data_IF_386036534863
#
_entry.id   IF_386036534863
#
_cell.length_a   1.000
_cell.length_b   1.000
_cell.length_c   1.000
_cell.angle_alpha   90.00
_cell.angle_beta   90.00
_cell.angle_gamma   90.00
#
_symmetry.space_group_name_H-M   'P 1'
#
loop_
_entity.id
_entity.type
_entity.pdbx_description
1 polymer ?
#
# COMPACT_ATOMS: atom_id res chain seq x y z
N UNK A 1 2.36 -103.04 -20.99
CA UNK A 1 2.21 -101.99 -21.48
C UNK A 1 3.77 -101.36 -21.63
N UNK A 2 4.10 -100.32 -22.20
CA UNK A 2 5.19 -99.92 -22.89
C UNK A 2 6.11 -98.93 -22.27
N UNK A 3 6.95 -98.68 -21.83
CA UNK A 3 8.01 -98.13 -21.33
C UNK A 3 8.31 -97.07 -21.83
N UNK A 4 8.08 -96.46 -23.33
CA UNK A 4 7.99 -95.76 -24.43
C UNK A 4 7.32 -94.56 -24.52
N UNK A 5 5.61 -94.76 -24.01
CA UNK A 5 4.99 -93.79 -23.23
C UNK A 5 5.64 -93.27 -21.86
N UNK A 6 6.01 -93.84 -20.63
CA UNK A 6 6.23 -93.03 -20.00
C UNK A 6 7.36 -92.35 -20.05
N UNK A 7 8.43 -92.53 -21.31
CA UNK A 7 9.26 -91.46 -21.10
C UNK A 7 9.18 -90.73 -21.63
N UNK A 8 7.81 -90.88 -22.60
CA UNK A 8 7.58 -89.13 -23.60
C UNK A 8 6.62 -88.45 -22.33
N UNK A 9 5.48 -89.12 -21.39
CA UNK A 9 5.49 -88.36 -20.34
C UNK A 9 6.26 -87.56 -19.66
N UNK A 10 7.54 -87.63 -19.06
CA UNK A 10 8.11 -87.64 -18.41
C UNK A 10 8.86 -86.37 -18.96
N UNK A 11 9.34 -86.44 -20.03
CA UNK A 11 10.05 -85.54 -21.21
C UNK A 11 8.83 -84.58 -21.86
N UNK A 12 7.61 -84.58 -22.00
CA UNK A 12 6.25 -83.50 -22.06
C UNK A 12 6.26 -82.81 -20.83
N UNK A 13 6.63 -83.30 -19.55
CA UNK A 13 6.38 -83.15 -17.76
C UNK A 13 7.48 -81.78 -18.34
N UNK A 14 8.43 -82.24 -18.38
CA UNK A 14 9.88 -81.57 -18.44
C UNK A 14 9.51 -80.28 -19.05
N UNK A 15 9.75 -80.58 -19.98
CA UNK A 15 9.35 -78.92 -21.47
C UNK A 15 8.23 -78.22 -20.68
N UNK A 16 7.11 -78.64 -19.96
CA UNK A 16 6.12 -77.73 -19.39
C UNK A 16 6.83 -77.22 -18.54
N UNK A 17 7.64 -77.73 -17.56
CA UNK A 17 8.02 -77.47 -16.16
C UNK A 17 8.65 -76.11 -16.57
N UNK A 18 9.74 -76.40 -17.50
CA UNK A 18 10.84 -75.07 -18.08
C UNK A 18 10.04 -73.92 -18.50
N UNK A 19 9.19 -74.33 -19.52
CA UNK A 19 8.38 -73.20 -20.09
C UNK A 19 7.52 -72.53 -18.65
N UNK A 20 6.81 -73.06 -17.79
CA UNK A 20 6.39 -72.01 -16.88
C UNK A 20 7.29 -71.60 -16.17
N UNK A 21 8.68 -72.06 -15.87
CA UNK A 21 9.51 -71.27 -15.23
C UNK A 21 9.94 -70.21 -15.84
N UNK A 22 10.35 -70.28 -17.05
CA UNK A 22 10.42 -68.97 -18.49
C UNK A 22 9.35 -68.32 -18.35
N UNK A 23 7.65 -68.45 -18.15
CA UNK A 23 7.27 -67.71 -18.38
C UNK A 23 6.99 -66.87 -16.86
N UNK A 24 6.84 -67.58 -15.95
CA UNK A 24 7.49 -67.20 -14.58
C UNK A 24 8.49 -66.13 -14.31
N UNK A 25 9.32 -66.45 -14.84
CA UNK A 25 10.81 -65.42 -15.02
C UNK A 25 10.44 -64.45 -15.56
N UNK A 26 9.52 -64.19 -16.72
CA UNK A 26 9.63 -63.27 -17.86
C UNK A 26 8.54 -61.99 -16.80
N UNK A 27 7.47 -63.08 -15.99
CA UNK A 27 6.42 -62.35 -14.73
C UNK A 27 7.01 -61.30 -13.99
N UNK A 28 8.15 -62.25 -13.73
CA UNK A 28 9.05 -61.11 -12.48
C UNK A 28 9.72 -59.98 -13.09
N UNK A 29 10.54 -60.35 -14.37
CA UNK A 29 10.88 -59.19 -14.37
C UNK A 29 10.30 -57.96 -14.70
N UNK A 30 8.65 -58.21 -15.69
CA UNK A 30 8.14 -57.19 -16.36
C UNK A 30 6.85 -56.23 -14.59
N UNK A 31 7.12 -57.62 -14.03
CA UNK A 31 6.64 -56.34 -12.44
C UNK A 31 7.91 -55.82 -12.35
N UNK A 32 8.91 -56.14 -11.92
CA UNK A 32 9.82 -55.72 -11.32
C UNK A 32 10.30 -53.96 -12.66
N UNK A 33 9.80 -53.99 -13.68
CA UNK A 33 9.75 -53.08 -14.74
C UNK A 33 8.69 -52.27 -14.25
N UNK A 34 7.34 -52.74 -14.23
CA UNK A 34 6.35 -52.29 -13.76
C UNK A 34 6.54 -50.92 -12.31
N UNK A 35 7.18 -51.84 -10.75
CA UNK A 35 7.35 -51.49 -10.05
C UNK A 35 8.19 -50.10 -9.93
N UNK A 36 9.45 -50.23 -10.73
CA UNK A 36 10.21 -49.43 -10.51
C UNK A 36 9.70 -47.77 -11.43
N UNK A 37 8.35 -48.17 -12.63
CA UNK A 37 7.85 -47.11 -13.44
C UNK A 37 7.10 -46.29 -12.47
N UNK A 38 6.45 -46.71 -11.52
CA UNK A 38 4.90 -46.75 -10.22
C UNK A 38 6.24 -45.95 -9.53
N UNK A 39 7.29 -46.25 -9.05
CA UNK A 39 7.85 -46.10 -8.17
C UNK A 39 8.73 -44.26 -8.49
N UNK A 40 9.11 -44.33 -9.80
CA UNK A 40 9.13 -42.93 -10.66
C UNK A 40 7.89 -41.85 -10.61
N UNK A 41 6.65 -42.56 -11.32
CA UNK A 41 6.18 -41.82 -11.13
C UNK A 41 4.97 -41.23 -9.84
N UNK A 42 5.63 -41.94 -8.48
CA UNK A 42 5.33 -41.45 -7.47
C UNK A 42 6.29 -40.23 -6.73
N UNK A 43 7.43 -40.36 -7.09
CA UNK A 43 8.41 -39.69 -7.06
C UNK A 43 8.15 -38.42 -7.57
N UNK A 44 7.68 -38.34 -8.85
CA UNK A 44 7.30 -37.14 -9.93
C UNK A 44 6.22 -36.13 -9.25
N UNK A 45 5.25 -37.20 -8.66
CA UNK A 45 3.94 -36.53 -7.63
C UNK A 45 3.83 -35.36 -6.63
N UNK A 46 5.38 -36.30 -6.16
CA UNK A 46 5.25 -35.99 -4.75
C UNK A 46 6.26 -34.49 -4.90
N UNK A 47 7.11 -34.43 -5.19
CA UNK A 47 7.48 -33.49 -6.20
C UNK A 47 7.11 -32.36 -6.82
N UNK A 48 5.94 -33.08 -7.75
CA UNK A 48 5.30 -31.43 -8.01
C UNK A 48 3.78 -31.21 -7.03
N UNK A 49 3.63 -32.03 -6.59
CA UNK A 49 3.15 -31.54 -4.94
C UNK A 49 3.77 -31.04 -3.76
N UNK A 50 5.16 -30.81 -3.80
CA UNK A 50 5.72 -30.16 -2.85
C UNK A 50 6.28 -28.83 -3.64
N UNK A 51 6.17 -28.67 -5.22
CA UNK A 51 6.27 -27.57 -5.61
C UNK A 51 5.20 -26.62 -5.37
N UNK A 52 4.11 -27.29 -5.70
CA UNK A 52 2.57 -26.35 -5.94
C UNK A 52 2.41 -25.97 -4.43
N UNK A 53 3.22 -26.62 -2.95
CA UNK A 53 2.77 -26.50 -1.56
C UNK A 53 3.76 -25.10 -1.63
N UNK A 54 5.11 -25.31 -1.71
CA UNK A 54 5.99 -24.14 -1.53
C UNK A 54 5.67 -23.18 -2.27
N UNK A 55 4.81 -22.93 -3.50
CA UNK A 55 4.47 -21.92 -4.83
C UNK A 55 2.92 -20.93 -4.15
N UNK A 56 2.30 -22.13 -3.05
CA UNK A 56 1.17 -21.33 -2.24
C UNK A 56 2.01 -20.71 -1.28
N UNK A 57 2.73 -20.92 -0.71
CA UNK A 57 3.12 -20.76 0.59
C UNK A 57 3.97 -19.39 0.16
N UNK A 58 4.95 -19.21 -0.82
CA UNK A 58 5.24 -18.29 -1.10
C UNK A 58 4.37 -17.11 -1.45
N UNK A 59 3.22 -17.43 -2.24
CA UNK A 59 2.09 -16.75 -2.53
C UNK A 59 1.58 -15.70 -1.37
N UNK A 60 1.21 -16.79 -0.25
CA UNK A 60 0.68 -16.49 0.73
C UNK A 60 1.51 -15.40 2.15
N UNK A 61 2.83 -15.45 1.70
CA UNK A 61 4.11 -14.99 2.22
C UNK A 61 3.92 -13.53 2.02
N UNK A 62 3.72 -13.17 0.36
CA UNK A 62 4.13 -12.76 -0.55
C UNK A 62 3.08 -11.71 -0.46
N UNK A 63 1.76 -11.87 -0.25
CA UNK A 63 0.54 -11.05 0.11
C UNK A 63 0.17 -10.74 1.63
N UNK A 64 0.66 -11.79 2.66
CA UNK A 64 0.62 -11.28 3.75
C UNK A 64 1.89 -10.68 4.52
N UNK A 65 3.05 -10.58 3.60
CA UNK A 65 4.26 -9.73 4.13
C UNK A 65 4.00 -8.02 3.65
N UNK A 66 2.79 -7.90 2.96
CA UNK A 66 2.69 -6.67 2.52
C UNK A 66 2.37 -5.19 3.91
N UNK A 67 3.04 -4.49 3.68
CA UNK A 67 2.88 -2.86 4.55
C UNK A 67 2.49 -1.88 3.83
N UNK A 68 1.66 -1.22 3.86
CA UNK A 68 1.47 0.39 3.96
C UNK A 68 1.68 0.87 4.84
N UNK A 69 2.57 2.12 4.73
CA UNK A 69 2.21 3.74 5.19
C UNK A 69 1.69 4.72 4.67
N UNK A 70 1.01 5.33 5.45
CA UNK A 70 0.40 6.77 5.12
C UNK A 70 0.94 7.64 6.34
N UNK A 71 1.95 8.60 5.61
CA UNK A 71 2.53 9.30 6.27
C UNK A 71 2.18 10.53 6.73
N UNK A 72 0.44 10.60 6.64
CA UNK A 72 -0.58 11.64 6.78
C UNK A 72 0.20 13.13 7.26
N UNK A 73 -0.44 13.52 6.20
CA UNK A 73 -0.48 15.12 6.54
C UNK A 73 -1.32 15.74 7.16
N UNK A 74 -1.17 16.59 7.94
CA UNK A 74 -2.47 17.41 8.88
C UNK A 74 -3.43 18.21 7.90
N UNK A 75 -4.74 18.13 8.36
CA UNK A 75 -5.81 18.91 7.71
C UNK A 75 -6.06 18.42 6.19
N UNK A 76 -5.62 17.31 5.72
CA UNK A 76 -6.19 16.97 4.30
C UNK A 76 -6.85 15.60 4.41
N UNK A 77 -8.17 15.97 5.31
CA UNK A 77 -9.34 14.92 5.41
C UNK A 77 -8.45 13.68 5.72
N UNK A 78 -7.52 13.40 6.42
CA UNK A 78 -6.58 12.09 6.83
C UNK A 78 -7.61 11.20 7.76
N UNK A 79 -8.29 12.09 8.45
CA UNK A 79 -8.98 11.39 9.85
C UNK A 79 -9.73 10.13 8.88
N UNK A 80 -10.85 11.12 7.96
CA UNK A 80 -11.88 10.35 7.19
C UNK A 80 -11.38 8.81 6.45
N UNK A 81 -10.26 9.09 6.17
CA UNK A 81 -9.45 8.26 5.32
C UNK A 81 -8.92 7.09 6.25
N UNK A 82 -8.56 7.54 7.29
CA UNK A 82 -7.83 6.26 8.30
C UNK A 82 -8.64 5.57 8.65
N UNK A 83 -10.08 6.27 8.87
CA UNK A 83 -11.35 5.47 9.47
C UNK A 83 -11.51 4.26 8.51
N UNK A 84 -11.72 4.46 7.31
CA UNK A 84 -11.89 3.61 6.20
C UNK A 84 -10.85 2.48 6.60
N UNK A 85 -9.88 2.68 6.80
CA UNK A 85 -8.96 1.50 7.34
C UNK A 85 -9.23 0.66 8.42
N UNK A 86 -9.37 1.69 9.43
CA UNK A 86 -9.77 1.23 10.69
C UNK A 86 -11.05 0.28 10.53
N UNK A 87 -11.96 0.32 10.07
CA UNK A 87 -13.67 -0.05 9.94
C UNK A 87 -13.57 -1.11 9.03
N UNK A 88 -12.21 -1.39 7.97
CA UNK A 88 -12.08 -2.92 6.73
C UNK A 88 -11.06 -3.44 7.22
N UNK A 89 -10.70 -2.70 8.77
CA UNK A 89 -9.23 -3.93 8.43
C UNK A 89 -9.32 -4.96 9.11
N UNK A 90 -10.72 -5.41 9.95
CA UNK A 90 -11.26 -6.67 10.60
C UNK A 90 -11.13 -7.38 9.84
N UNK A 91 -12.65 -6.89 8.67
CA UNK A 91 -13.22 -8.04 7.67
C UNK A 91 -11.51 -8.22 6.48
N UNK A 92 -10.89 -7.46 6.35
CA UNK A 92 -10.13 -7.58 5.26
C UNK A 92 -8.79 -8.00 5.48
N UNK A 93 -8.73 -8.50 7.06
CA UNK A 93 -7.57 -9.52 7.69
C UNK A 93 -6.63 -8.69 7.81
N UNK A 94 -6.16 -8.01 8.22
CA UNK A 94 -4.99 -7.04 8.22
C UNK A 94 -5.10 -5.83 9.21
N UNK A 95 -3.87 -5.41 10.35
CA UNK A 95 -3.59 -4.44 11.17
C UNK A 95 -3.37 -3.05 10.94
N UNK A 96 -3.79 -1.97 11.67
CA UNK A 96 -3.75 -0.91 11.69
C UNK A 96 -3.23 -0.51 12.81
N UNK A 97 -2.45 0.55 12.78
CA UNK A 97 -1.41 1.12 13.89
C UNK A 97 -0.93 3.05 13.75
N UNK A 98 -0.90 3.50 14.70
CA UNK A 98 -1.20 4.90 14.63
C UNK A 98 0.68 5.08 15.44
N UNK A 99 0.99 6.00 14.14
CA UNK A 99 2.45 6.31 14.91
C UNK A 99 2.65 7.76 15.63
N UNK A 100 2.44 7.56 17.18
CA UNK A 100 2.88 8.41 17.91
C UNK A 100 3.97 9.15 18.01
N UNK A 101 4.19 10.40 17.55
CA UNK A 101 5.92 10.93 17.81
C UNK A 101 5.87 12.14 18.79
N UNK A 102 7.09 11.73 19.92
CA UNK A 102 6.76 13.19 20.93
C UNK A 102 6.91 14.34 20.33
N UNK A 103 5.87 15.73 20.66
CA UNK A 103 5.22 16.57 20.65
C UNK A 103 4.63 16.57 18.89
N UNK A 104 4.51 15.45 18.82
CA UNK A 104 3.98 15.36 17.17
C UNK A 104 5.07 16.24 16.00
N UNK A 105 6.47 15.95 16.45
CA UNK A 105 7.66 16.12 15.90
C UNK A 105 7.70 15.11 14.53
N UNK A 106 7.28 15.99 13.18
CA UNK A 106 7.26 14.80 12.02
C UNK A 106 8.97 14.35 11.85
N UNK A 107 9.83 14.50 12.18
CA UNK A 107 11.42 14.17 12.00
C UNK A 107 11.74 12.89 13.53
N UNK A 108 11.91 11.76 12.75
CA UNK A 108 12.68 10.91 13.60
C UNK A 108 14.03 11.19 13.89
N UNK A 109 14.58 11.00 15.04
CA UNK A 109 15.77 10.63 15.56
C UNK A 109 16.93 9.64 14.54
N UNK A 110 17.66 9.51 14.34
CA UNK A 110 18.43 8.38 13.36
C UNK A 110 18.12 6.93 14.13
N UNK A 111 18.52 7.02 15.60
CA UNK A 111 18.36 5.78 16.20
C UNK A 111 17.07 5.72 15.93
N UNK A 112 16.02 6.14 15.89
CA UNK A 112 14.41 5.96 15.94
C UNK A 112 14.03 5.39 14.64
N UNK A 113 14.64 6.16 13.44
CA UNK A 113 14.69 5.82 12.07
C UNK A 113 15.06 4.29 11.77
N UNK A 114 15.96 3.81 12.34
CA UNK A 114 16.50 2.70 12.41
C UNK A 114 15.56 1.72 13.04
N UNK A 115 14.82 2.03 14.18
CA UNK A 115 13.72 1.32 14.91
C UNK A 115 12.74 0.96 14.67
N UNK A 116 12.11 1.77 13.57
CA UNK A 116 10.75 2.33 12.94
C UNK A 116 11.03 1.09 12.01
N UNK A 117 12.21 1.37 11.08
CA UNK A 117 12.44 0.46 9.82
C UNK A 117 12.49 -0.89 10.29
N UNK A 118 13.43 -1.19 11.29
CA UNK A 118 12.95 -2.85 12.04
C UNK A 118 11.82 -3.38 12.50
N UNK A 119 10.88 -2.17 13.37
CA UNK A 119 9.72 -2.29 13.69
C UNK A 119 8.74 -2.70 12.38
N UNK A 120 9.12 -1.94 11.60
CA UNK A 120 7.84 -2.39 10.15
C UNK A 120 8.56 -3.48 8.88
N UNK A 121 9.69 -3.97 8.91
CA UNK A 121 9.81 -4.63 8.06
C UNK A 121 10.48 -6.28 9.12
N UNK A 122 10.06 -6.27 10.02
CA UNK A 122 10.92 -7.74 10.94
C UNK A 122 9.49 -8.14 11.40
N UNK A 123 8.48 -7.11 12.11
CA UNK A 123 7.39 -7.26 12.93
C UNK A 123 6.14 -8.36 12.06
N UNK A 124 6.34 -9.72 12.36
CA UNK A 124 5.95 -10.42 11.14
C UNK A 124 4.10 -10.50 11.95
N UNK A 125 4.41 -10.27 13.17
CA UNK A 125 2.61 -10.87 13.50
C UNK A 125 1.82 -9.97 13.31
N UNK A 126 1.87 -8.19 12.73
CA UNK A 126 1.35 -6.98 12.76
C UNK A 126 1.08 -7.31 10.89
N UNK A 127 1.50 -8.15 10.00
CA UNK A 127 1.67 -8.37 8.84
C UNK A 127 0.60 -8.96 8.13
N UNK A 128 -0.47 -8.35 6.97
CA UNK A 128 -0.55 -7.09 6.40
C UNK A 128 -0.60 -6.17 7.38
N UNK A 129 -0.10 -5.11 7.31
CA UNK A 129 -0.17 -3.60 7.78
C UNK A 129 -0.62 -2.19 6.86
N UNK A 130 -1.36 -1.75 7.75
CA UNK A 130 -1.21 -0.25 7.08
C UNK A 130 -0.75 0.47 8.26
N UNK A 131 0.56 1.48 8.49
CA UNK A 131 1.18 2.36 9.84
C UNK A 131 0.69 3.88 9.15
N UNK A 132 -0.15 4.45 9.99
CA UNK A 132 -0.38 5.94 9.75
C UNK A 132 0.03 7.04 10.52
N UNK A 133 0.88 8.31 10.49
CA UNK A 133 0.55 8.95 11.41
C UNK A 133 1.58 10.56 10.97
N UNK A 134 1.65 11.45 11.96
CA UNK A 134 2.75 12.82 11.43
C UNK A 134 3.78 12.52 11.21
N UNK A 135 4.55 11.69 10.12
CA UNK A 135 5.41 11.83 10.50
C UNK A 135 6.46 11.98 8.52
N UNK A 136 7.35 12.41 8.35
CA UNK A 136 7.95 12.88 6.84
C UNK A 136 8.21 11.41 6.07
N UNK A 137 8.70 11.88 4.84
CA UNK A 137 9.36 10.48 3.92
C UNK A 137 10.19 10.07 4.83
N UNK A 138 9.98 8.76 4.64
CA UNK A 138 11.27 7.95 5.40
C UNK A 138 11.73 6.88 4.26
N UNK A 139 13.12 7.52 3.68
CA UNK A 139 13.45 6.26 3.05
C UNK A 139 14.14 4.77 3.41
N UNK A 140 13.18 3.76 3.78
CA UNK A 140 13.90 2.32 3.61
C UNK A 140 15.15 1.88 2.79
N UNK A 141 15.04 2.60 1.77
CA UNK A 141 15.98 1.66 1.11
C UNK A 141 17.56 1.93 1.70
N UNK A 142 17.49 2.96 2.31
CA UNK A 142 18.92 3.28 3.01
C UNK A 142 19.81 2.36 4.67
N UNK A 143 18.80 1.56 4.63
CA UNK A 143 18.52 0.73 5.84
C UNK A 143 18.80 -0.78 5.55
N UNK A 144 18.91 -1.04 3.96
CA UNK A 144 18.87 -2.42 3.73
C UNK A 144 18.08 -3.06 4.03
N UNK A 145 16.98 -3.23 3.75
CA UNK A 145 15.79 -3.57 3.96
C UNK A 145 15.15 -4.55 2.67
N UNK A 146 14.45 -5.50 2.58
CA UNK A 146 14.55 -6.93 1.67
C UNK A 146 13.36 -6.25 0.44
N UNK A 147 11.97 -5.65 1.17
CA UNK A 147 11.08 -5.24 1.06
C UNK A 147 10.68 -4.08 1.45
N UNK A 148 10.79 -2.72 0.73
CA UNK A 148 10.35 -1.65 1.17
C UNK A 148 8.77 -1.39 1.13
N UNK A 149 8.25 -0.74 2.35
CA UNK A 149 6.51 -0.95 2.36
C UNK A 149 5.99 0.17 1.15
N UNK A 150 4.66 0.12 1.13
CA UNK A 150 3.91 0.88 0.43
C UNK A 150 3.87 2.46 0.69
N UNK A 151 4.12 3.53 -0.07
CA UNK A 151 4.00 4.81 0.33
C UNK A 151 2.64 4.94 -0.24
N UNK A 152 1.64 5.58 0.41
CA UNK A 152 0.08 6.67 -0.21
C UNK A 152 -0.09 7.86 0.32
N UNK A 153 -0.03 9.23 0.02
CA UNK A 153 -0.65 10.28 1.02
C UNK A 153 -1.66 10.69 0.00
N UNK A 154 -2.61 11.63 0.83
CA UNK A 154 -3.21 12.93 0.57
C UNK A 154 -2.43 14.26 0.44
N UNK A 155 -3.13 15.04 -0.25
CA UNK A 155 -2.55 16.66 -0.09
C UNK A 155 -3.63 17.14 -0.10
N UNK A 156 -3.30 18.86 -0.02
CA UNK A 156 -3.98 19.83 -0.13
C UNK A 156 -4.05 20.91 -1.06
N UNK A 157 -4.92 22.08 -1.23
CA UNK A 157 -4.45 23.52 -1.60
C UNK A 157 -3.84 24.24 -0.52
N UNK A 158 -2.46 24.83 -0.37
CA UNK A 158 -1.77 25.15 0.67
C UNK A 158 -2.45 25.99 1.55
N UNK A 159 -3.38 26.78 0.93
CA UNK A 159 -3.54 27.83 1.37
C UNK A 159 -5.16 27.69 2.33
N UNK A 160 -6.00 26.44 1.91
CA UNK A 160 -6.95 25.70 2.36
C UNK A 160 -6.41 24.97 3.51
N UNK A 161 -5.43 23.98 3.35
CA UNK A 161 -4.65 23.69 4.52
C UNK A 161 -4.44 24.65 5.68
N UNK A 162 -3.70 25.49 5.36
CA UNK A 162 -3.72 26.12 6.36
C UNK A 162 -4.86 27.11 7.14
N UNK A 163 -5.90 27.33 6.42
CA UNK A 163 -6.94 28.17 7.12
C UNK A 163 -7.49 27.25 7.74
N UNK A 164 -7.63 25.53 7.04
CA UNK A 164 -8.12 24.83 8.19
C UNK A 164 -7.48 24.39 9.43
N UNK A 165 -6.02 24.73 9.36
CA UNK A 165 -5.33 24.05 10.40
C UNK A 165 -5.63 25.17 11.80
N UNK A 166 -5.56 26.61 11.45
CA UNK A 166 -5.88 28.00 12.12
C UNK A 166 -7.10 27.92 12.76
N UNK A 167 -8.22 27.67 11.80
CA UNK A 167 -9.55 27.31 12.35
C UNK A 167 -9.56 26.35 13.47
N UNK A 168 -8.74 25.04 13.20
CA UNK A 168 -8.86 23.99 14.37
C UNK A 168 -7.92 24.10 15.68
N UNK A 169 -7.00 25.29 15.67
CA UNK A 169 -6.25 25.52 16.93
C UNK A 169 -7.24 25.96 17.39
N UNK A 170 -8.83 27.09 17.54
CA UNK A 170 -9.00 28.24 18.09
C UNK A 170 -10.47 27.82 18.19
N UNK A 171 -11.70 26.52 17.79
CA UNK A 171 -12.05 25.98 17.23
C UNK A 171 -12.60 24.71 17.63
N UNK A 172 -11.33 23.73 17.08
CA UNK A 172 -11.73 22.55 18.01
C UNK A 172 -12.04 21.88 16.56
N UNK A 173 -12.69 20.85 16.53
CA UNK A 173 -13.26 19.52 15.87
C UNK A 173 -14.38 18.61 15.90
N UNK A 174 -15.14 18.57 15.57
CA UNK A 174 -16.16 17.54 15.92
C UNK A 174 -16.15 16.41 16.53
N UNK A 175 -15.14 15.60 16.31
CA UNK A 175 -14.46 14.34 16.14
C UNK A 175 -14.16 14.20 17.89
N UNK A 176 -13.43 15.33 18.76
CA UNK A 176 -13.10 15.05 19.98
C UNK A 176 -13.17 16.63 20.55
N UNK A 177 -14.60 16.90 20.37
CA UNK A 177 -15.23 18.05 21.08
C UNK A 177 -14.62 18.59 22.42
N UNK A 178 -14.76 17.74 23.40
CA UNK A 178 -14.43 18.20 24.64
C UNK A 178 -12.84 18.43 24.81
N UNK A 179 -11.75 18.47 24.24
CA UNK A 179 -10.62 18.41 24.29
C UNK A 179 -10.21 19.84 23.50
N UNK A 180 -10.00 21.07 25.07
CA UNK A 180 -9.20 22.12 24.78
C UNK A 180 -8.51 22.26 23.60
N UNK A 181 -8.31 22.70 22.64
CA UNK A 181 -6.93 23.41 21.42
C UNK A 181 -6.06 24.80 22.09
N UNK A 182 -5.00 24.50 21.67
CA UNK A 182 -3.79 25.27 22.46
C UNK A 182 -4.23 27.06 21.96
N UNK A 183 -4.93 27.13 21.23
CA UNK A 183 -5.11 28.90 20.65
C UNK A 183 -6.87 28.89 20.95
N UNK A 184 -7.39 27.87 21.92
CA UNK A 184 -9.16 28.05 22.24
C UNK A 184 -9.41 29.53 22.75
N UNK A 185 -10.54 30.28 22.32
CA UNK A 185 -10.50 31.53 22.94
C UNK A 185 -10.21 32.86 22.09
N UNK A 186 -9.11 32.29 21.05
CA UNK A 186 -8.79 33.57 19.78
C UNK A 186 -9.85 33.61 19.26
N UNK A 187 -10.84 34.87 19.00
CA UNK A 187 -11.53 34.96 17.69
C UNK A 187 -11.17 35.86 16.75
N UNK A 188 -9.65 35.99 16.70
CA UNK A 188 -9.31 36.61 15.72
C UNK A 188 -9.81 36.05 13.83
N UNK A 189 -9.93 36.61 12.94
CA UNK A 189 -10.41 35.47 12.22
C UNK A 189 -8.72 35.34 11.11
N UNK A 190 -8.88 34.39 10.52
CA UNK A 190 -8.02 34.58 9.51
C UNK A 190 -7.38 35.59 8.63
N UNK A 191 -8.35 36.39 7.93
CA UNK A 191 -7.96 37.65 7.44
C UNK A 191 -7.39 38.73 7.90
N UNK A 192 -7.93 38.97 9.27
CA UNK A 192 -7.90 39.76 10.64
C UNK A 192 -6.01 39.29 10.80
N UNK A 193 -5.96 38.33 11.03
CA UNK A 193 -4.48 37.74 11.03
C UNK A 193 -3.68 38.03 10.02
N UNK A 194 -3.89 38.06 9.18
CA UNK A 194 -2.85 38.09 7.12
C UNK A 194 -2.98 39.79 7.37
N UNK A 195 -3.99 40.35 7.26
CA UNK A 195 -3.49 41.96 7.63
C UNK A 195 -2.65 42.59 8.48
N UNK A 196 -2.67 42.21 10.31
CA UNK A 196 -2.00 42.26 10.79
C UNK A 196 -1.12 41.60 10.91
N UNK A 197 -0.31 40.55 9.98
CA UNK A 197 1.02 40.15 9.64
C UNK A 197 1.23 39.19 11.28
N UNK A 198 0.25 38.03 11.32
CA UNK A 198 0.14 37.45 12.85
C UNK A 198 1.01 36.15 12.82
N UNK A 199 1.51 35.42 13.03
CA UNK A 199 2.34 34.25 13.58
C UNK A 199 1.69 33.00 12.62
N UNK A 200 0.53 32.97 13.20
CA UNK A 200 -0.44 31.37 12.74
C UNK A 200 -1.07 31.66 11.70
N UNK A 201 -0.66 32.57 10.46
CA UNK A 201 -0.99 32.95 9.50
C UNK A 201 -0.03 33.14 8.47
N UNK A 202 1.23 33.47 8.69
CA UNK A 202 2.47 33.77 8.12
C UNK A 202 2.82 32.97 6.83
N UNK A 203 3.13 33.61 6.11
CA UNK A 203 3.41 32.41 4.58
C UNK A 203 4.41 30.70 4.80
N UNK A 204 5.29 31.25 6.29
CA UNK A 204 6.28 30.05 6.36
C UNK A 204 5.54 29.41 7.20
N UNK A 205 4.48 29.12 7.58
CA UNK A 205 3.20 28.49 7.85
C UNK A 205 2.34 27.51 7.20
N UNK A 206 2.63 28.18 5.77
CA UNK A 206 2.29 27.04 4.52
C UNK A 206 3.33 26.26 3.94
N UNK A 207 4.78 25.86 4.40
CA UNK A 207 5.69 25.32 4.11
C UNK A 207 5.77 23.77 4.99
N UNK A 208 4.83 22.77 4.76
CA UNK A 208 4.53 21.71 5.71
C UNK A 208 4.49 20.45 4.62
N UNK A 209 3.73 20.44 3.19
CA UNK A 209 3.64 19.30 2.56
C UNK A 209 4.96 19.23 1.59
N UNK A 210 6.07 19.85 1.07
CA UNK A 210 7.03 19.87 1.00
C UNK A 210 7.87 19.17 1.62
N UNK A 211 8.07 19.97 3.05
CA UNK A 211 8.88 18.68 3.80
C UNK A 211 8.25 17.28 4.42
N UNK A 212 7.03 17.19 4.54
CA UNK A 212 6.47 15.83 4.75
C UNK A 212 7.04 14.81 3.20
N UNK A 213 7.01 15.25 2.16
CA UNK A 213 7.25 14.54 0.99
C UNK A 213 8.97 14.43 0.18
N UNK A 214 9.69 15.74 1.27
CA UNK A 214 11.06 15.75 0.84
C UNK A 214 12.21 14.68 1.71
N UNK A 215 11.29 14.40 3.01
CA UNK A 215 11.64 13.57 3.91
C UNK A 215 13.07 14.13 4.95
N UNK A 216 13.36 12.86 5.57
CA UNK A 216 14.34 13.74 7.00
C UNK A 216 15.65 14.34 6.83
N UNK A 217 15.92 14.86 5.66
CA UNK A 217 17.08 15.50 5.31
C UNK A 217 17.12 17.27 5.74
N UNK A 218 18.07 17.78 5.83
CA UNK A 218 18.37 19.17 6.88
C UNK A 218 17.70 20.20 6.16
N UNK A 219 18.44 20.23 4.62
CA UNK A 219 17.67 21.12 3.64
C UNK A 219 16.25 20.94 3.31
N UNK A 220 15.11 20.14 4.06
CA UNK A 220 14.06 19.46 3.36
C UNK A 220 13.34 20.69 4.30
N UNK A 221 14.02 21.45 5.74
CA UNK A 221 13.24 21.92 6.56
C UNK A 221 13.84 23.54 6.57
N UNK A 222 14.71 23.86 5.41
CA UNK A 222 14.98 25.01 5.06
C UNK A 222 13.97 25.75 4.50
N UNK A 223 12.95 26.80 4.72
CA UNK A 223 12.08 27.17 4.72
C UNK A 223 12.15 27.71 2.95
N UNK A 224 11.20 27.17 2.12
CA UNK A 224 11.44 28.16 0.41
C UNK A 224 12.88 27.43 -0.31
N UNK A 225 13.49 26.54 0.40
CA UNK A 225 14.43 25.28 -0.53
C UNK A 225 13.89 25.38 -1.88
N UNK A 226 14.46 25.89 -2.85
CA UNK A 226 14.21 25.02 -3.93
C UNK A 226 14.40 23.51 -4.00
N UNK A 227 15.73 23.16 -3.60
CA UNK A 227 16.04 21.77 -3.67
C UNK A 227 15.29 20.60 -2.59
N UNK A 228 14.53 21.97 -1.64
CA UNK A 228 13.47 20.67 -1.22
C UNK A 228 12.42 20.47 -1.98
N UNK A 229 11.74 21.22 -2.64
CA UNK A 229 10.50 21.08 -4.01
C UNK A 229 11.00 19.86 -4.98
N UNK A 230 12.31 19.88 -5.51
CA UNK A 230 12.43 19.33 -6.45
C UNK A 230 12.34 17.90 -5.61
N UNK A 231 13.13 17.61 -4.64
CA UNK A 231 13.29 16.12 -3.47
C UNK A 231 11.79 15.88 -3.47
N UNK A 232 11.18 16.45 -3.38
CA UNK A 232 9.65 16.18 -2.68
C UNK A 232 8.76 15.50 -4.18
N UNK A 233 9.44 16.16 -4.93
CA UNK A 233 8.58 15.88 -6.29
C UNK A 233 8.79 14.95 -6.92
N UNK A 234 10.29 14.58 -6.56
CA UNK A 234 11.54 13.17 -7.47
C UNK A 234 10.48 12.27 -6.26
N UNK A 235 10.50 12.23 -4.41
CA UNK A 235 9.91 10.82 -3.82
C UNK A 235 8.26 10.73 -4.20
N UNK A 236 7.64 11.79 -4.33
CA UNK A 236 6.55 11.67 -4.75
C UNK A 236 6.24 10.61 -5.99
N UNK A 237 7.04 10.95 -7.12
CA UNK A 237 7.11 10.47 -8.31
C UNK A 237 8.26 8.71 -8.07
N UNK A 238 8.68 8.51 -7.18
CA UNK A 238 9.63 7.36 -7.48
C UNK A 238 9.32 6.37 -6.17
N UNK A 239 8.78 7.22 -5.17
CA UNK A 239 8.67 6.44 -3.39
C UNK A 239 6.96 6.23 -3.18
N UNK A 240 6.66 7.00 -4.36
CA UNK A 240 4.64 7.20 -3.26
C UNK A 240 4.26 5.79 -4.49
N UNK A 241 3.20 5.14 -4.13
CA UNK A 241 2.42 4.17 -4.75
C UNK A 241 1.50 5.37 -5.48
N UNK A 242 0.47 6.17 -5.07
CA UNK A 242 -0.49 6.89 -5.61
C UNK A 242 -0.52 7.79 -4.20
N UNK A 243 -0.54 9.24 -4.66
CA UNK A 243 -0.83 10.35 -4.03
C UNK A 243 -2.06 11.10 -4.33
N UNK A 244 -3.41 11.22 -3.44
CA UNK A 244 -4.70 12.23 -3.93
C UNK A 244 -4.60 13.07 -3.32
N UNK A 245 -5.57 13.89 -4.02
CA UNK A 245 -5.80 15.23 -3.31
C UNK A 245 -7.05 15.45 -2.16
N UNK A 246 -6.93 16.17 -1.23
CA UNK A 246 -8.22 16.50 -0.82
C UNK A 246 -9.40 16.39 -1.42
N UNK A 247 -9.96 17.33 -2.46
CA UNK A 247 -10.74 17.75 -2.98
C UNK A 247 -11.52 16.35 -3.95
N UNK A 248 -10.78 15.15 -4.03
CA UNK A 248 -10.70 14.07 -5.20
C UNK A 248 -10.96 12.91 -4.53
N UNK A 249 -11.16 12.99 -2.78
CA UNK A 249 -10.87 11.56 -2.37
C UNK A 249 -11.44 10.49 -2.19
N UNK A 250 -12.80 10.49 -2.83
CA UNK A 250 -13.37 9.28 -3.52
C UNK A 250 -12.44 8.73 -4.27
N UNK A 251 -12.25 8.93 -5.35
CA UNK A 251 -11.46 8.50 -6.17
C UNK A 251 -10.31 8.17 -6.31
N UNK A 252 -9.56 8.49 -5.24
CA UNK A 252 -8.55 8.38 -4.49
C UNK A 252 -8.72 6.77 -3.74
N UNK A 253 -10.37 6.81 -3.04
CA UNK A 253 -10.49 5.66 -2.35
C UNK A 253 -11.01 4.80 -3.24
N UNK A 254 -11.24 4.95 -4.26
CA UNK A 254 -11.62 3.61 -5.14
C UNK A 254 -10.36 3.37 -6.41
N UNK A 255 -9.43 4.21 -6.40
CA UNK A 255 -8.15 4.06 -6.97
C UNK A 255 -7.44 3.19 -6.60
N UNK A 256 -7.26 2.45 -4.81
CA UNK A 256 -6.59 2.09 -3.88
C UNK A 256 -7.45 0.71 -3.67
N UNK A 257 -9.07 0.89 -3.58
CA UNK A 257 -9.56 -0.30 -3.68
C UNK A 257 -9.16 -1.26 -4.60
N UNK A 258 -8.72 -0.48 -6.41
CA UNK A 258 -8.54 -1.30 -7.20
C UNK A 258 -6.85 -1.98 -7.14
N UNK A 259 -5.79 -1.19 -6.78
CA UNK A 259 -4.22 -1.73 -6.47
C UNK A 259 -4.08 -2.03 -5.43
N UNK A 260 -5.20 -2.42 -4.33
CA UNK A 260 -4.93 -2.78 -3.13
C UNK A 260 -5.93 -3.20 -2.29
N UNK A 261 -6.60 -3.80 -3.34
CA UNK A 261 -7.94 -5.06 -2.86
C UNK A 261 -7.62 -5.16 -1.13
N UNK A 262 -6.19 -6.27 -0.89
CA UNK A 262 -6.29 -6.68 0.31
C UNK A 262 -6.53 -5.65 1.93
N UNK A 263 -5.92 -4.42 0.91
CA UNK A 263 -6.67 -3.27 2.40
C UNK A 263 -7.81 -2.74 2.21
N UNK A 264 -8.64 -2.77 0.69
CA UNK A 264 -9.28 -1.44 0.48
C UNK A 264 -10.35 -2.25 0.03
N UNK A 265 -10.71 -3.60 -0.05
CA UNK A 265 -12.09 -3.96 -0.62
C UNK A 265 -13.19 -3.45 0.05
N UNK A 266 -14.22 -3.10 -0.71
CA UNK A 266 -15.34 -2.33 -0.07
C UNK A 266 -15.13 -0.70 0.64
N UNK A 267 -13.93 -0.16 0.39
CA UNK A 267 -13.82 1.11 0.89
C UNK A 267 -14.76 2.36 0.34
N UNK A 268 -14.68 2.02 -1.31
CA UNK A 268 -15.45 2.92 -2.20
C UNK A 268 -16.97 2.97 -1.56
N UNK A 269 -18.03 1.70 -1.56
CA UNK A 269 -18.96 1.65 -1.14
C UNK A 269 -19.32 2.26 0.39
N UNK A 270 -18.19 1.82 1.30
CA UNK A 270 -18.35 2.14 2.58
C UNK A 270 -17.95 4.11 3.01
N UNK A 271 -17.09 4.33 1.98
CA UNK A 271 -17.05 5.78 1.73
C UNK A 271 -18.38 6.92 1.32
N UNK A 272 -19.01 5.94 -0.10
CA UNK A 272 -20.30 6.62 -0.55
C UNK A 272 -21.50 6.77 0.42
N UNK A 273 -21.41 5.43 1.08
CA UNK A 273 -23.12 5.06 1.69
C UNK A 273 -22.80 5.50 3.23
N UNK A 274 -21.36 5.98 3.46
CA UNK A 274 -21.03 5.74 5.38
C UNK A 274 -21.47 7.05 5.81
N UNK A 275 -21.76 6.96 7.24
CA UNK A 275 -21.63 8.08 7.77
C UNK A 275 -20.83 8.76 8.63
N UNK A 276 -18.98 8.23 8.02
CA UNK A 276 -18.15 8.69 8.51
C UNK A 276 -17.62 8.97 7.65
N UNK A 277 -17.38 9.57 6.26
CA UNK A 277 -16.84 10.02 5.57
C UNK A 277 -16.47 11.22 5.54
N UNK A 278 -16.89 12.03 6.34
CA UNK A 278 -16.38 13.52 6.51
C UNK A 278 -16.35 13.52 8.04
N UNK A 279 -15.12 13.20 8.76
CA UNK A 279 -14.73 13.20 10.39
C UNK A 279 -13.78 14.56 10.01
N UNK A 280 -13.71 14.99 11.53
CA UNK A 280 -12.84 15.92 11.86
C UNK A 280 -13.37 17.34 10.91
N UNK A 281 -14.26 17.55 11.02
CA UNK A 281 -14.95 18.81 10.24
C UNK A 281 -14.21 20.16 11.35
N UNK A 282 -13.54 21.35 11.03
CA UNK A 282 -13.26 22.29 11.75
C UNK A 282 -14.95 23.22 12.34
N UNK A 283 -14.70 23.14 13.79
CA UNK A 283 -16.52 23.24 14.09
C UNK A 283 -16.76 24.98 13.43
N UNK A 284 -15.99 25.49 13.35
CA UNK A 284 -16.29 26.82 12.69
C UNK A 284 -14.99 27.54 11.84
N UNK A 285 -15.53 27.51 10.77
CA UNK A 285 -14.66 28.08 9.52
C UNK A 285 -15.22 29.46 8.56
N UNK A 286 -14.19 30.23 8.65
CA UNK A 286 -14.56 31.49 7.42
C UNK A 286 -13.83 31.17 6.52
N UNK A 287 -14.44 31.08 5.23
CA UNK A 287 -13.56 31.31 3.75
C UNK A 287 -12.62 32.55 3.79
N UNK A 288 -11.38 32.57 3.63
CA UNK A 288 -10.18 33.96 3.56
C UNK A 288 -11.41 34.97 2.15
N UNK A 289 -10.73 36.08 2.28
CA UNK A 289 -11.20 36.78 1.47
C UNK A 289 -10.11 37.12 0.15
N UNK A 290 -10.34 37.32 -1.08
CA UNK A 290 -9.54 37.29 -2.19
C UNK A 290 -8.29 38.46 -1.93
N UNK A 291 -8.64 39.04 -0.85
CA UNK A 291 -7.10 40.38 -0.54
C UNK A 291 -6.50 39.56 0.12
N UNK A 292 -7.00 38.43 0.95
CA UNK A 292 -5.77 37.50 1.76
C UNK A 292 -4.83 36.72 1.17
N UNK A 293 -6.20 36.15 0.25
CA UNK A 293 -5.65 34.95 -0.66
C UNK A 293 -4.60 35.71 -1.60
N UNK A 294 -4.57 36.73 -2.43
CA UNK A 294 -3.63 36.97 -2.79
C UNK A 294 -2.71 37.89 -2.43
N UNK A 295 -2.50 38.22 -1.08
CA UNK A 295 -1.39 38.88 -0.68
C UNK A 295 -0.81 37.11 0.21
N UNK A 296 -1.06 36.28 0.17
CA UNK A 296 -0.25 34.72 0.78
C UNK A 296 0.26 34.44 -1.08
N UNK A 297 -0.81 34.95 -1.80
CA UNK A 297 0.12 34.14 -3.27
C UNK A 297 1.55 34.86 -4.01
N UNK A 298 1.67 36.27 -3.46
CA UNK A 298 2.63 37.22 -3.38
C UNK A 298 4.05 36.20 -3.01
N UNK A 299 3.74 35.61 -1.79
CA UNK A 299 4.96 34.56 -1.45
C UNK A 299 5.87 33.96 -1.99
N UNK A 300 7.38 33.71 -2.19
CA UNK A 300 7.48 32.34 -2.74
C UNK A 300 7.51 31.19 -2.07
N UNK A 301 7.30 31.17 -0.84
CA UNK A 301 6.61 29.80 -0.30
C UNK A 301 5.53 29.72 -0.49
N UNK A 302 4.19 29.93 -0.92
CA UNK A 302 3.21 29.66 -1.29
C UNK A 302 3.64 29.48 -3.13
N UNK A 303 4.34 29.92 -3.44
CA UNK A 303 4.48 29.73 -5.32
C UNK A 303 4.96 28.06 -5.23
N UNK A 304 6.11 27.94 -4.50
CA UNK A 304 6.74 26.21 -4.45
C UNK A 304 5.70 25.61 -3.58
N UNK A 305 4.69 26.21 -2.51
CA UNK A 305 3.93 25.03 -1.92
C UNK A 305 2.74 24.51 -3.21
N UNK A 306 2.56 25.92 -3.42
CA UNK A 306 1.42 25.62 -4.47
C UNK A 306 2.18 24.63 -6.21
N UNK A 307 3.17 24.81 -6.53
CA UNK A 307 3.65 24.40 -8.03
C UNK A 307 4.16 22.44 -7.46
N UNK A 308 4.18 22.12 -5.94
CA UNK A 308 4.69 20.69 -5.32
C UNK A 308 2.69 20.67 -5.64
N UNK A 309 1.44 21.07 -4.79
CA UNK A 309 0.01 20.56 -5.13
C UNK A 309 -0.26 20.85 -6.56
N UNK A 310 0.08 21.27 -7.47
CA UNK A 310 -0.54 21.39 -8.84
C UNK A 310 0.33 20.14 -9.48
N UNK A 311 1.56 19.91 -9.15
CA UNK A 311 2.16 19.07 -9.59
C UNK A 311 1.64 17.30 -9.24
N UNK A 312 1.18 17.41 -7.98
CA UNK A 312 0.93 16.37 -7.00
C UNK A 312 -0.40 16.03 -7.55
N UNK A 313 -1.52 16.83 -8.19
CA UNK A 313 -2.68 16.55 -8.68
C UNK A 313 -2.84 16.58 -10.07
N UNK A 314 -1.58 17.03 -11.04
CA UNK A 314 -1.62 17.06 -12.42
C UNK A 314 -1.05 15.14 -12.53
N UNK A 315 -0.41 14.94 -11.32
CA UNK A 315 0.02 13.18 -11.47
C UNK A 315 -1.35 12.13 -11.31
N UNK A 316 -1.66 12.89 -10.10
CA UNK A 316 -3.31 12.04 -9.82
C UNK A 316 -3.96 12.00 -10.71
N UNK A 317 -4.40 13.02 -11.33
CA UNK A 317 -5.28 13.20 -12.51
C UNK A 317 -4.96 12.33 -13.67
N UNK A 318 -3.69 12.11 -13.92
CA UNK A 318 -3.19 11.48 -14.95
C UNK A 318 -3.07 10.21 -14.34
N UNK A 319 -3.33 9.69 -13.42
CA UNK A 319 -3.21 8.45 -13.17
C UNK A 319 -4.74 7.91 -12.70
N UNK A 320 -5.52 8.80 -12.58
CA UNK A 320 -7.07 8.41 -12.51
C UNK A 320 -7.72 8.20 -14.00
N UNK A 321 -7.23 9.09 -14.78
CA UNK A 321 -7.43 8.69 -16.62
C UNK A 321 -7.00 7.47 -17.14
N UNK A 322 -6.02 7.34 -16.77
CA UNK A 322 -5.21 5.93 -17.37
C UNK A 322 -5.74 4.57 -16.35
N UNK A 323 -6.69 4.97 -15.34
CA UNK A 323 -7.20 3.83 -14.15
C UNK A 323 -8.78 3.31 -13.84
N UNK A 324 -9.28 4.54 -14.89
CA UNK A 324 -10.66 4.53 -14.71
C UNK A 324 -11.46 5.22 -16.07
N UNK A 325 -12.54 4.58 -16.14
CA UNK A 325 -13.18 4.86 -17.11
C UNK A 325 -14.72 5.31 -16.94
N UNK A 326 -14.97 6.48 -17.11
CA UNK A 326 -16.30 7.25 -16.75
C UNK A 326 -17.58 6.79 -18.01
N UNK A 327 -18.45 6.10 -17.16
CA UNK A 327 -20.50 5.54 -17.75
C UNK A 327 -21.19 6.57 -17.03
N UNK A 328 -22.02 6.99 -17.93
CA UNK A 328 -23.09 7.54 -16.99
C UNK A 328 -23.08 7.97 -16.04
N UNK A 329 -21.98 8.92 -15.15
CA UNK A 329 -21.71 9.48 -14.56
C UNK A 329 -21.08 8.78 -13.72
N UNK A 330 -20.82 7.95 -13.83
CA UNK A 330 -20.30 6.88 -12.78
C UNK A 330 -18.62 6.28 -13.01
N UNK A 331 -17.45 6.14 -12.32
CA UNK A 331 -16.54 5.51 -12.98
C UNK A 331 -16.17 3.95 -12.55
N UNK A 332 -15.88 3.59 -13.32
CA UNK A 332 -15.94 1.99 -13.33
C UNK A 332 -13.82 1.72 -13.23
N UNK A 333 -13.47 0.77 -13.03
CA UNK A 333 -12.26 0.58 -12.81
C UNK A 333 -11.76 0.16 -14.46
N UNK A 334 -10.49 0.20 -15.25
CA UNK A 334 -10.43 -0.48 -16.57
C UNK A 334 -9.60 -1.96 -16.25
N UNK A 335 -10.23 -2.70 -17.28
CA UNK A 335 -10.10 -4.25 -16.89
C UNK A 335 -8.39 -4.14 -16.96
N UNK A 336 -8.35 -5.66 -16.99
CA UNK A 336 -6.85 -5.62 -17.69
C UNK A 336 -6.79 -5.42 -19.05
N UNK A 337 -5.75 -4.44 -19.10
CA UNK A 337 -5.19 -4.80 -20.58
C UNK A 337 -4.19 -5.02 -21.21
N UNK A 338 -3.29 -5.88 -20.88
CA UNK A 338 -2.08 -6.16 -20.98
C UNK A 338 -2.12 -8.20 -20.57
N UNK A 339 -1.63 -8.79 -21.70
CA UNK A 339 -1.26 -10.26 -21.64
C UNK A 339 -0.09 -11.02 -21.66
N UNK A 340 0.44 -11.91 -22.01
CA UNK A 340 1.54 -13.06 -22.09
C UNK A 340 1.37 -13.33 -22.94
N UNK A 341 1.98 -13.47 -24.44
CA UNK A 341 1.77 -14.15 -25.61
C UNK A 341 3.62 -14.91 -25.81
N UNK A 342 3.28 -15.88 -26.72
CA UNK A 342 4.83 -16.07 -27.07
C UNK A 342 5.65 -17.05 -26.16
N UNK A 343 5.00 -17.46 -24.68
CA UNK A 343 5.72 -17.83 -23.44
C UNK A 343 6.65 -19.48 -24.06
N UNK A 344 7.83 -19.60 -23.65
CA UNK A 344 8.64 -20.92 -24.05
C UNK A 344 9.48 -21.08 -23.19
N UNK A 345 10.27 -22.08 -22.96
CA UNK A 345 9.44 -23.13 -23.36
C UNK A 345 8.03 -23.48 -23.44
N UNK A 346 7.95 -23.97 -24.68
CA UNK A 346 6.18 -24.63 -24.72
C UNK A 346 6.56 -25.92 -23.44
N UNK A 347 5.82 -26.03 -22.18
CA UNK A 347 5.65 -27.03 -21.27
C UNK A 347 5.40 -28.59 -22.12
N UNK A 348 6.06 -29.50 -22.28
CA UNK A 348 5.84 -30.76 -23.15
C UNK A 348 5.14 -31.79 -21.89
#
# INVERSE_FOLDING_TARGET
>A
MAPKFQLLALMTFAVTMLFLENQIHQLEESKGKLERAIARLEVRDIEERRTQEGLRESREDTENGVVVIYNRVPKTASTSFTNLAYDLCSRNHYHVLHINTSKNNPVMSLQDQVRFVKNVTMWKEMKPALYHGHVSFLDFSKFGVMKKPIYINVVRDPIERLVSYYYFLRFGDDYRPGLKRRKQGDKKTFDECVAAGGSDCAPEKLWLQIPFFCGHYSECWNIGSRWALEQAKYNLINEYLLVGVTEELEDFVMMLEAALPRFFRGATELYRTGKKSHLRKTSEKKPPTKESIARLQQSAIWKLENEFYEFALEQFQFVRAHGVREKDGELYLLPQNYFYEKIYPKAT
#
